data_IF_066504446939
#
_entry.id   IF_066504446939
#
_cell.length_a   1.000
_cell.length_b   1.000
_cell.length_c   1.000
_cell.angle_alpha   90.00
_cell.angle_beta   90.00
_cell.angle_gamma   90.00
#
_symmetry.space_group_name_H-M   'P 1'
#
loop_
_entity.id
_entity.type
_entity.pdbx_description
1 polymer ?
#
# COMPACT_ATOMS: atom_id res chain seq x y z
N UNK A 1 -54.20 -30.64 50.43
CA UNK A 1 -52.72 -30.16 50.20
C UNK A 1 -52.68 -30.44 48.56
N UNK A 2 -51.84 -29.27 47.84
CA UNK A 2 -50.80 -29.32 47.71
C UNK A 2 -49.94 -27.85 46.46
N UNK A 3 -50.82 -26.62 46.73
CA UNK A 3 -50.54 -25.24 46.37
C UNK A 3 -49.07 -24.88 46.69
N UNK A 4 -48.23 -25.60 47.30
CA UNK A 4 -46.79 -25.15 47.83
C UNK A 4 -45.96 -25.78 46.75
N UNK A 5 -46.43 -27.10 46.32
CA UNK A 5 -44.94 -27.68 45.42
C UNK A 5 -45.27 -27.22 43.97
N UNK A 6 -46.55 -26.70 43.84
CA UNK A 6 -46.38 -25.87 42.28
C UNK A 6 -45.86 -24.61 42.00
N UNK A 7 -45.71 -23.65 43.53
CA UNK A 7 -45.17 -22.37 43.82
C UNK A 7 -43.62 -22.72 43.27
N UNK A 8 -43.07 -23.76 43.99
CA UNK A 8 -41.81 -23.95 43.99
C UNK A 8 -41.15 -23.96 43.11
N UNK A 9 -41.79 -25.43 42.21
CA UNK A 9 -41.23 -26.27 40.69
C UNK A 9 -41.23 -24.37 39.57
N UNK A 10 -42.62 -23.73 39.61
CA UNK A 10 -42.51 -22.50 38.81
C UNK A 10 -41.23 -21.51 39.52
N UNK A 11 -40.73 -21.22 40.10
CA UNK A 11 -39.45 -20.24 40.63
C UNK A 11 -38.43 -21.12 40.00
N UNK A 12 -38.36 -22.42 39.85
CA UNK A 12 -36.95 -22.97 39.75
C UNK A 12 -36.93 -23.09 38.26
N UNK A 13 -38.48 -23.18 37.34
CA UNK A 13 -38.17 -22.99 35.51
C UNK A 13 -37.46 -21.40 35.38
N UNK A 14 -38.01 -20.52 35.98
CA UNK A 14 -37.70 -19.03 35.87
C UNK A 14 -36.27 -18.35 36.10
N UNK A 15 -35.31 -19.30 37.01
CA UNK A 15 -33.97 -19.41 37.18
C UNK A 15 -33.33 -19.51 35.66
N UNK A 16 -33.18 -20.42 35.16
CA UNK A 16 -32.70 -20.86 34.37
C UNK A 16 -32.07 -20.16 33.07
N UNK A 17 -33.29 -18.83 32.80
CA UNK A 17 -32.88 -17.92 31.63
C UNK A 17 -32.06 -16.89 32.14
N UNK A 18 -31.18 -16.63 33.54
CA UNK A 18 -30.63 -15.43 34.06
C UNK A 18 -29.07 -16.11 33.81
N UNK A 19 -28.82 -17.26 33.42
CA UNK A 19 -27.54 -17.53 33.34
C UNK A 19 -27.18 -16.95 31.93
N UNK A 20 -26.92 -15.85 31.83
CA UNK A 20 -26.15 -15.22 30.71
C UNK A 20 -25.34 -15.03 30.79
N UNK A 21 -24.20 -15.92 30.63
CA UNK A 21 -22.87 -15.76 30.65
C UNK A 21 -22.03 -14.73 30.42
N UNK A 22 -21.88 -14.28 31.85
CA UNK A 22 -20.49 -12.76 31.97
C UNK A 22 -19.96 -13.37 31.81
N UNK A 23 -19.70 -12.90 30.03
CA UNK A 23 -18.04 -12.90 29.54
C UNK A 23 -17.88 -11.78 30.08
N UNK A 24 -16.96 -11.71 30.82
CA UNK A 24 -15.34 -10.80 30.76
C UNK A 24 -15.02 -10.44 29.85
N UNK A 25 -15.42 -8.76 29.16
CA UNK A 25 -14.41 -8.38 28.30
C UNK A 25 -13.53 -7.95 28.59
N UNK A 26 -12.37 -8.03 29.70
CA UNK A 26 -11.08 -7.74 30.31
C UNK A 26 -10.49 -9.21 29.51
N UNK A 27 -11.31 -10.58 29.66
CA UNK A 27 -10.90 -11.87 29.73
C UNK A 27 -10.40 -12.24 28.21
N UNK A 28 -11.65 -11.30 27.05
CA UNK A 28 -11.71 -11.60 25.75
C UNK A 28 -10.64 -10.82 25.27
N UNK A 29 -10.41 -9.51 25.75
CA UNK A 29 -9.42 -8.77 25.30
C UNK A 29 -7.72 -9.11 25.43
N UNK A 30 -7.39 -9.67 26.42
CA UNK A 30 -6.35 -10.52 26.93
C UNK A 30 -6.06 -11.95 25.41
N UNK A 31 -7.24 -12.34 25.89
CA UNK A 31 -6.78 -13.39 24.88
C UNK A 31 -6.68 -12.82 23.22
N UNK A 32 -7.51 -12.16 22.93
CA UNK A 32 -7.04 -11.48 21.15
C UNK A 32 -5.97 -11.24 21.19
N UNK A 33 -5.28 -10.19 22.71
CA UNK A 33 -3.68 -9.43 22.31
C UNK A 33 -2.93 -10.59 22.09
N UNK A 34 -3.22 -11.75 22.82
CA UNK A 34 -1.91 -12.73 23.07
C UNK A 34 -2.30 -13.53 21.37
N UNK A 35 -3.24 -14.20 21.04
CA UNK A 35 -3.59 -14.39 19.95
C UNK A 35 -2.70 -13.51 18.74
N UNK A 36 -2.69 -12.42 18.53
CA UNK A 36 -2.44 -11.51 17.65
C UNK A 36 -0.58 -11.23 18.15
N UNK A 37 -0.27 -11.45 18.96
CA UNK A 37 1.27 -11.79 19.23
C UNK A 37 1.73 -12.94 18.82
N UNK A 38 0.98 -13.96 18.80
CA UNK A 38 1.27 -15.15 18.37
C UNK A 38 1.80 -15.37 16.92
N UNK A 39 0.43 -14.56 15.73
CA UNK A 39 0.21 -14.21 14.72
C UNK A 39 1.54 -13.53 14.27
N UNK A 40 1.86 -12.55 14.93
CA UNK A 40 3.20 -11.23 14.40
C UNK A 40 4.46 -12.34 14.59
N UNK A 41 4.54 -13.26 15.93
CA UNK A 41 5.73 -14.00 16.22
C UNK A 41 6.15 -14.82 14.73
N UNK A 42 5.25 -15.38 14.32
CA UNK A 42 5.24 -16.14 12.91
C UNK A 42 5.54 -15.45 11.62
N UNK A 43 5.39 -13.68 12.00
CA UNK A 43 5.95 -13.35 11.01
C UNK A 43 7.04 -12.82 11.39
N UNK A 44 8.12 -13.23 11.37
CA UNK A 44 9.80 -13.04 11.52
C UNK A 44 9.73 -12.50 10.15
N UNK A 45 10.11 -10.77 10.56
CA UNK A 45 10.69 -10.50 9.01
C UNK A 45 12.49 -10.97 8.92
N UNK A 46 12.09 -11.70 7.64
CA UNK A 46 13.46 -12.10 7.36
C UNK A 46 14.53 -11.25 6.63
N UNK A 47 15.44 -10.29 7.65
CA UNK A 47 16.56 -10.00 6.97
C UNK A 47 16.97 -10.48 5.82
N UNK A 48 16.86 -10.62 4.78
CA UNK A 48 17.93 -10.87 3.94
C UNK A 48 19.00 -10.03 3.70
N UNK A 49 20.39 -11.60 3.83
CA UNK A 49 21.73 -10.70 3.86
C UNK A 49 21.59 -10.08 2.20
N UNK A 50 22.02 -8.27 2.06
CA UNK A 50 22.38 -7.15 1.41
C UNK A 50 22.84 -7.82 0.37
N UNK A 51 23.08 -8.74 -0.48
CA UNK A 51 23.61 -8.54 -2.61
C UNK A 51 22.45 -7.72 -2.44
N UNK A 52 23.25 -6.59 -3.72
CA UNK A 52 22.43 -5.61 -4.01
C UNK A 52 21.84 -6.03 -5.47
N UNK A 53 20.57 -6.29 -5.51
CA UNK A 53 19.99 -7.25 -6.87
C UNK A 53 20.09 -6.26 -7.35
N UNK A 54 20.80 -6.80 -8.67
CA UNK A 54 20.64 -5.95 -10.04
C UNK A 54 19.10 -5.95 -10.26
N UNK A 55 19.01 -4.16 -10.24
CA UNK A 55 17.69 -3.74 -10.19
C UNK A 55 16.89 -4.04 -11.16
N UNK A 56 16.10 -5.21 -11.07
CA UNK A 56 15.10 -5.24 -11.95
C UNK A 56 13.58 -4.22 -12.48
N UNK A 57 13.60 -4.19 -12.81
CA UNK A 57 12.99 -3.05 -13.60
C UNK A 57 11.40 -3.41 -13.17
N UNK A 58 10.62 -2.89 -12.38
CA UNK A 58 9.38 -3.57 -11.54
C UNK A 58 8.32 -3.67 -13.14
N UNK A 59 7.95 -5.23 -12.76
CA UNK A 59 6.62 -5.44 -13.30
C UNK A 59 5.25 -5.20 -13.16
N UNK A 60 5.12 -4.31 -12.10
CA UNK A 60 3.99 -4.04 -11.51
C UNK A 60 4.28 -2.51 -10.62
N UNK A 61 2.86 -1.85 -10.86
CA UNK A 61 2.73 -0.14 -10.59
C UNK A 61 2.85 -0.92 -8.77
N UNK A 62 2.22 -1.43 -8.55
CA UNK A 62 2.40 -1.72 -6.45
C UNK A 62 3.85 -1.81 -6.10
N UNK A 63 4.65 -2.29 -7.45
CA UNK A 63 6.41 -2.64 -6.66
C UNK A 63 6.98 -1.18 -6.76
N UNK A 64 6.49 0.15 -7.20
CA UNK A 64 6.96 1.29 -7.00
C UNK A 64 6.90 1.98 -5.82
N UNK A 65 5.70 1.71 -4.73
CA UNK A 65 5.04 2.06 -3.48
C UNK A 65 6.74 1.66 -2.78
N UNK A 66 7.29 2.94 -2.06
CA UNK A 66 8.35 3.36 -1.35
C UNK A 66 9.75 3.27 -2.02
N UNK A 67 9.82 3.54 -3.35
CA UNK A 67 10.38 4.12 -4.46
C UNK A 67 10.94 5.21 -4.36
N UNK A 68 13.04 5.76 -4.43
CA UNK A 68 12.90 7.30 -4.37
C UNK A 68 12.79 7.71 -5.65
N UNK A 69 12.30 8.98 -6.05
CA UNK A 69 12.75 9.85 -7.20
C UNK A 69 13.55 9.44 -8.29
N UNK A 70 14.85 8.94 -8.17
CA UNK A 70 16.04 8.43 -8.43
C UNK A 70 15.80 7.45 -9.30
N UNK A 71 15.18 6.64 -8.68
CA UNK A 71 15.06 4.96 -8.82
C UNK A 71 14.01 5.25 -9.77
N UNK A 72 12.68 5.95 -9.90
CA UNK A 72 11.30 6.15 -11.15
C UNK A 72 12.11 6.76 -12.00
N UNK A 73 13.15 7.65 -12.04
CA UNK A 73 14.06 8.32 -13.42
C UNK A 73 14.83 7.10 -13.97
N UNK A 74 16.03 6.34 -12.92
CA UNK A 74 16.65 5.47 -13.67
C UNK A 74 15.44 4.11 -14.40
N UNK A 75 14.49 3.73 -13.85
CA UNK A 75 13.37 3.06 -14.52
C UNK A 75 12.90 3.53 -15.90
N UNK A 76 12.45 4.72 -15.43
CA UNK A 76 10.97 5.00 -16.46
C UNK A 76 11.68 6.82 -17.13
N UNK A 77 12.64 6.95 -17.35
CA UNK A 77 13.43 8.33 -17.49
C UNK A 77 12.42 9.40 -17.20
N UNK A 78 12.52 10.57 -17.46
CA UNK A 78 11.71 11.83 -16.62
C UNK A 78 10.77 11.69 -17.25
N UNK A 79 9.81 12.15 -15.82
CA UNK A 79 8.22 12.86 -16.08
C UNK A 79 7.86 13.84 -16.94
N UNK A 80 6.68 13.67 -17.78
CA UNK A 80 6.22 14.76 -18.90
C UNK A 80 5.68 15.66 -17.88
N UNK A 81 5.50 16.00 -16.36
CA UNK A 81 4.82 16.91 -15.55
C UNK A 81 5.48 16.68 -14.23
N UNK A 82 5.67 17.66 -13.46
CA UNK A 82 6.12 17.64 -11.82
C UNK A 82 6.04 18.83 -11.33
N UNK A 83 4.64 18.18 -10.24
CA UNK A 83 4.30 19.28 -9.66
C UNK A 83 4.82 19.05 -7.82
N UNK A 84 4.49 20.37 -7.32
CA UNK A 84 5.36 20.24 -6.14
C UNK A 84 3.68 20.42 -5.21
N UNK A 85 3.69 19.91 -3.94
CA UNK A 85 2.39 20.38 -3.46
C UNK A 85 2.80 19.77 -1.29
N UNK A 86 2.61 20.84 -0.86
CA UNK A 86 3.40 21.17 0.01
C UNK A 86 4.21 19.91 0.66
N UNK A 87 4.12 18.94 1.52
CA UNK A 87 5.07 18.07 1.39
C UNK A 87 5.14 16.87 0.39
N UNK A 88 4.28 16.43 -0.60
CA UNK A 88 4.54 16.03 -1.41
C UNK A 88 4.57 16.32 -2.98
N UNK A 89 5.19 15.37 -3.45
CA UNK A 89 5.22 15.75 -5.17
C UNK A 89 4.33 14.82 -5.73
N UNK A 90 3.62 15.08 -7.00
CA UNK A 90 2.87 14.64 -8.02
C UNK A 90 3.61 14.71 -9.54
N UNK A 91 3.77 13.04 -9.92
CA UNK A 91 4.42 13.22 -11.00
C UNK A 91 3.58 12.33 -11.89
N UNK A 92 3.52 13.10 -13.63
CA UNK A 92 2.81 12.02 -14.30
C UNK A 92 4.03 11.44 -15.28
N UNK A 93 4.02 10.29 -15.52
CA UNK A 93 4.63 9.61 -16.67
C UNK A 93 3.26 9.75 -18.19
N UNK A 94 3.54 9.52 -19.14
CA UNK A 94 2.71 9.42 -20.36
C UNK A 94 3.68 8.22 -21.11
N UNK A 95 2.78 7.65 -21.86
CA UNK A 95 3.02 6.87 -22.81
C UNK A 95 1.78 7.15 -24.04
N UNK A 96 1.91 6.27 -25.40
CA UNK A 96 0.98 6.67 -25.91
C UNK A 96 -0.02 5.99 -25.91
N UNK A 97 -0.73 5.17 -25.48
CA UNK A 97 -1.83 4.46 -24.71
C UNK A 97 -1.99 4.66 -22.93
N UNK A 98 -0.86 4.69 -22.61
CA UNK A 98 -1.32 5.24 -20.95
C UNK A 98 -0.51 6.38 -20.29
N UNK A 99 -1.24 6.56 -19.53
CA UNK A 99 -0.57 7.44 -17.98
C UNK A 99 -0.23 6.48 -16.94
N UNK A 100 0.98 7.00 -16.20
CA UNK A 100 0.86 6.99 -15.17
C UNK A 100 1.40 7.93 -14.09
N UNK A 101 0.34 7.63 -12.95
CA UNK A 101 0.34 8.77 -12.08
C UNK A 101 0.89 8.75 -10.70
N UNK A 102 1.96 9.23 -10.17
CA UNK A 102 2.78 9.08 -9.44
C UNK A 102 2.93 9.82 -8.37
N UNK A 103 2.37 9.19 -7.01
CA UNK A 103 2.76 10.93 -5.49
C UNK A 103 3.70 9.98 -4.86
N UNK A 104 4.94 11.12 -4.67
CA UNK A 104 5.59 10.97 -3.48
C UNK A 104 5.86 12.08 -2.18
N UNK A 105 5.39 11.32 -1.11
CA UNK A 105 5.55 11.52 -0.08
C UNK A 105 6.57 11.96 0.96
N UNK A 106 7.11 12.66 1.72
CA UNK A 106 8.07 12.64 2.85
C UNK A 106 7.34 12.07 4.06
N UNK A 107 7.64 11.13 5.35
CA UNK A 107 7.62 10.68 6.25
C UNK A 107 7.23 12.02 7.52
N UNK A 108 6.57 11.62 8.46
CA UNK A 108 6.71 13.31 9.63
C UNK A 108 8.11 13.26 10.05
N UNK A 109 9.07 12.63 9.72
CA UNK A 109 10.70 12.88 10.36
C UNK A 109 11.02 14.35 9.78
N UNK A 110 11.82 15.20 10.63
CA UNK A 110 12.36 16.14 9.89
C UNK A 110 13.37 15.82 8.91
N UNK A 111 13.44 16.15 7.53
CA UNK A 111 14.26 15.80 6.45
C UNK A 111 14.31 14.23 5.77
N UNK A 112 13.03 13.88 6.17
CA UNK A 112 12.79 12.45 4.99
C UNK A 112 12.93 12.93 4.26
N UNK A 113 13.60 11.78 3.17
CA UNK A 113 13.73 11.98 1.85
C UNK A 113 12.03 11.34 1.16
N UNK A 114 11.68 11.75 0.10
CA UNK A 114 10.66 11.55 -0.48
C UNK A 114 10.80 10.25 -1.24
N UNK A 115 9.45 9.42 -1.02
CA UNK A 115 9.08 8.15 -1.05
C UNK A 115 8.06 8.01 -1.88
N UNK A 116 7.51 7.31 -3.24
CA UNK A 116 6.39 6.97 -3.73
C UNK A 116 5.09 6.44 -2.43
N UNK A 117 3.97 7.30 -2.13
CA UNK A 117 2.69 6.29 -1.25
C UNK A 117 2.17 6.20 -2.16
N UNK A 118 1.83 6.61 -3.46
CA UNK A 118 0.30 6.14 -4.57
C UNK A 118 1.24 5.97 -5.68
N UNK A 119 0.78 5.02 -6.58
CA UNK A 119 0.91 5.19 -8.00
C UNK A 119 -0.17 4.46 -8.75
N UNK A 120 -0.89 4.35 -9.49
CA UNK A 120 -1.37 4.30 -10.63
C UNK A 120 -1.48 4.46 -12.00
N UNK A 121 -1.78 3.04 -12.75
CA UNK A 121 -1.72 3.19 -14.25
C UNK A 121 -3.06 3.66 -14.91
N UNK A 122 -3.02 4.44 -15.84
CA UNK A 122 -4.86 4.77 -16.37
C UNK A 122 -4.02 4.58 -17.81
N UNK A 123 -5.27 3.95 -18.67
CA UNK A 123 -5.42 3.73 -20.03
C UNK A 123 -5.45 4.99 -20.69
N UNK A 124 -4.81 5.24 -21.71
CA UNK A 124 -5.30 6.74 -22.66
C UNK A 124 -6.52 6.25 -23.89
N UNK A 125 -7.30 7.01 -23.71
CA UNK A 125 -8.63 6.46 -24.76
C UNK A 125 -9.52 5.43 -24.78
N UNK A 126 -9.91 4.36 -25.28
CA UNK A 126 -11.21 3.69 -25.10
C UNK A 126 -10.32 2.26 -25.00
N UNK A 127 -9.36 1.67 -25.42
CA UNK A 127 -8.61 0.30 -25.19
C UNK A 127 -8.47 0.29 -23.95
N UNK A 128 -8.10 -0.90 -23.85
CA UNK A 128 -8.41 -1.78 -22.42
C UNK A 128 -6.77 -1.86 -22.06
N UNK A 129 -5.78 -1.37 -21.47
CA UNK A 129 -4.57 -1.87 -21.26
C UNK A 129 -4.38 -1.76 -19.69
N UNK A 130 -3.71 -2.48 -19.83
CA UNK A 130 -3.63 -3.60 -18.03
C UNK A 130 -2.35 -2.43 -17.46
N UNK A 131 -2.21 -2.61 -16.08
CA UNK A 131 -0.91 -1.69 -15.69
C UNK A 131 0.04 -2.01 -15.84
N UNK A 132 0.39 -3.17 -16.17
CA UNK A 132 1.88 -3.86 -16.61
C UNK A 132 2.16 -3.76 -18.04
N UNK A 133 1.55 -3.55 -18.46
CA UNK A 133 1.26 -3.23 -20.32
C UNK A 133 2.18 -1.51 -20.44
N UNK A 134 0.81 -0.98 -19.30
CA UNK A 134 1.30 0.80 -19.16
C UNK A 134 3.06 0.79 -18.57
N UNK A 135 3.79 -0.12 -17.52
CA UNK A 135 4.85 0.14 -17.04
C UNK A 135 5.85 -0.12 -18.72
N UNK A 136 5.30 -1.69 -18.59
CA UNK A 136 6.13 -1.59 -19.80
C UNK A 136 6.47 -0.64 -20.93
N UNK A 137 5.47 -0.15 -21.06
CA UNK A 137 5.85 0.69 -22.64
C UNK A 137 6.81 1.87 -22.08
N UNK A 138 6.29 2.50 -20.67
CA UNK A 138 7.04 3.54 -20.27
C UNK A 138 8.62 3.45 -20.05
N UNK A 139 8.71 1.95 -20.13
CA UNK A 139 10.80 1.46 -19.65
C UNK A 139 11.00 1.25 -20.95
N UNK A 140 10.39 0.77 -22.10
CA UNK A 140 10.59 0.66 -23.26
C UNK A 140 11.22 2.52 -23.87
N UNK A 141 10.11 3.03 -23.68
CA UNK A 141 10.58 4.39 -23.66
C UNK A 141 11.81 5.12 -23.42
N UNK A 142 11.80 5.00 -21.79
CA UNK A 142 12.95 4.94 -21.46
C UNK A 142 14.42 4.91 -21.87
N UNK A 143 14.13 3.46 -22.39
CA UNK A 143 15.47 2.99 -22.56
C UNK A 143 15.80 3.44 -24.29
N UNK A 144 15.00 4.34 -25.05
CA UNK A 144 14.96 4.54 -26.39
C UNK A 144 15.30 6.06 -26.06
N UNK A 145 15.37 6.81 -25.01
CA UNK A 145 15.54 8.30 -24.71
C UNK A 145 16.80 8.56 -23.76
N UNK A 146 17.92 7.79 -24.37
CA UNK A 146 19.48 8.09 -23.64
C UNK A 146 19.97 9.12 -24.66
N UNK A 147 19.60 10.89 -24.69
CA UNK A 147 20.28 11.70 -25.56
C UNK A 147 19.70 12.83 -25.13
N UNK A 148 18.29 12.99 -25.02
CA UNK A 148 17.77 14.84 -25.34
C UNK A 148 18.08 15.72 -24.22
N UNK A 149 19.03 15.41 -23.65
CA UNK A 149 19.50 16.42 -22.28
C UNK A 149 21.18 17.73 -22.97
N UNK A 150 21.21 17.06 -24.55
CA UNK A 150 22.55 17.95 -25.10
C UNK A 150 21.98 18.04 -26.13
N UNK A 151 20.85 19.15 -26.08
CA UNK A 151 21.03 20.71 -26.96
C UNK A 151 20.01 21.48 -27.10
N UNK A 152 20.49 22.52 -26.25
CA UNK A 152 20.14 23.90 -26.78
C UNK A 152 21.46 24.82 -26.17
N UNK A 153 22.26 24.75 -26.78
CA UNK A 153 23.09 26.25 -26.92
C UNK A 153 22.05 27.67 -27.18
N UNK A 154 22.43 28.64 -25.92
CA UNK A 154 21.21 29.97 -26.07
C UNK A 154 21.83 30.97 -26.91
N UNK A 155 20.97 30.89 -27.92
CA UNK A 155 20.84 32.37 -28.14
C UNK A 155 20.85 33.24 -27.74
N UNK A 156 21.56 34.57 -27.39
CA UNK A 156 20.83 35.13 -26.62
C UNK A 156 22.31 36.14 -25.96
#
# INVERSE_FOLDING_TARGET
>A
MPPRALILAFSLLLGACAQQQQVDPQAVLEQVLASYRTSLAGMQPVSAPATPPLQSTPGAVSRLVGQSPDTLRRWLGEPVLRRKEGNAQIWLYQASFCHLDVVFDRDDVPNSPLRVSYAAARSSGTDRQTEASCLQELQRGAATAPGLAAARPGLG
#
